data_IF_672817841793
#
_entry.id   IF_672817841793
#
_cell.length_a   1.000
_cell.length_b   1.000
_cell.length_c   1.000
_cell.angle_alpha   90.00
_cell.angle_beta   90.00
_cell.angle_gamma   90.00
#
_symmetry.space_group_name_H-M   'P 1'
#
loop_
_entity.id
_entity.type
_entity.pdbx_description
1 polymer ?
#
# COMPACT_ATOMS: atom_id res chain seq x y z
N UNK A 1 1.39 7.75 -13.26
CA UNK A 1 0.38 7.01 -12.21
C UNK A 1 -0.43 6.77 -13.34
N UNK A 2 -1.14 7.11 -13.80
CA UNK A 2 -2.96 6.98 -14.21
C UNK A 2 -2.57 5.93 -15.00
N UNK A 3 -1.90 5.21 -15.52
CA UNK A 3 -1.26 3.92 -16.05
C UNK A 3 -1.96 2.81 -15.44
N UNK A 4 -1.64 2.70 -14.31
CA UNK A 4 -1.70 2.14 -13.49
C UNK A 4 -3.66 2.08 -12.41
N UNK A 5 -4.29 2.71 -13.08
CA UNK A 5 -6.09 3.04 -12.33
C UNK A 5 -6.45 1.65 -12.72
N UNK A 6 -5.83 1.34 -14.01
CA UNK A 6 -7.18 0.42 -14.58
C UNK A 6 -6.24 -1.10 -14.17
N UNK A 7 -4.73 -0.91 -13.18
CA UNK A 7 -4.00 -2.38 -13.00
C UNK A 7 -4.94 -2.82 -11.62
N UNK A 8 -3.97 -3.51 -11.13
CA UNK A 8 -4.73 -3.96 -9.56
C UNK A 8 -3.34 -3.23 -8.70
N UNK A 9 -2.10 -2.86 -9.49
CA UNK A 9 -1.28 -2.06 -8.68
C UNK A 9 -1.88 -1.08 -7.41
N UNK A 10 -1.39 -1.23 -6.41
CA UNK A 10 -1.14 -0.15 -5.29
C UNK A 10 0.03 0.08 -5.07
N UNK A 11 0.42 2.22 -5.03
CA UNK A 11 1.18 2.63 -4.95
C UNK A 11 1.69 2.30 -3.18
N UNK A 12 0.35 2.28 -2.66
CA UNK A 12 0.46 2.33 -0.30
C UNK A 12 1.60 1.77 -0.31
N UNK A 13 2.05 0.54 -0.44
CA UNK A 13 2.58 -0.33 -0.14
C UNK A 13 4.09 -0.23 0.57
N UNK A 14 4.33 1.03 -0.84
CA UNK A 14 5.96 0.90 -0.87
C UNK A 14 5.99 2.55 -0.66
N UNK A 15 5.04 3.45 -0.76
CA UNK A 15 5.35 4.87 -0.26
C UNK A 15 4.47 5.35 0.96
N UNK A 16 3.61 4.96 1.69
CA UNK A 16 2.65 4.77 3.06
C UNK A 16 2.69 3.78 3.55
N UNK A 17 2.72 4.32 4.80
CA UNK A 17 2.35 3.25 6.02
C UNK A 17 1.52 4.13 6.93
N UNK A 18 0.59 2.96 7.66
CA UNK A 18 -0.76 4.04 8.41
C UNK A 18 -0.08 2.98 9.88
N UNK A 19 -0.41 4.04 11.26
CA UNK A 19 0.09 3.70 12.19
C UNK A 19 -1.09 3.29 13.28
N UNK A 20 -1.49 2.05 13.87
CA UNK A 20 -2.56 1.79 14.81
C UNK A 20 -2.14 2.16 16.10
N UNK A 21 -3.17 2.39 17.07
CA UNK A 21 -3.56 2.94 18.24
C UNK A 21 -2.49 2.02 19.17
N UNK A 22 -2.59 1.23 19.10
CA UNK A 22 -1.63 0.20 19.75
C UNK A 22 -0.39 -0.09 19.33
N UNK A 23 0.30 0.77 18.60
CA UNK A 23 1.65 0.88 17.29
C UNK A 23 2.08 0.24 16.57
N UNK A 24 0.66 -0.81 16.07
CA UNK A 24 0.94 -1.20 15.15
C UNK A 24 1.24 -0.89 13.83
N UNK A 25 1.23 -1.54 12.65
CA UNK A 25 1.39 -0.93 11.55
C UNK A 25 1.09 -1.70 10.17
N UNK A 26 0.63 -0.51 9.13
CA UNK A 26 -0.01 -1.45 8.35
C UNK A 26 0.23 -0.11 6.84
N UNK A 27 -0.10 -1.18 4.99
CA UNK A 27 0.32 0.04 4.73
C UNK A 27 -1.18 0.68 3.91
N UNK A 28 -1.68 0.50 4.53
CA UNK A 28 -2.97 1.44 4.17
C UNK A 28 -4.10 1.32 5.70
N UNK A 29 -4.85 2.44 5.62
CA UNK A 29 -5.86 2.35 6.90
C UNK A 29 -7.00 1.28 6.41
N UNK A 30 -7.33 1.34 5.30
CA UNK A 30 -8.27 -0.32 4.76
C UNK A 30 -7.88 -1.46 4.65
N UNK A 31 -6.96 -1.78 4.97
CA UNK A 31 -5.72 -2.85 5.08
C UNK A 31 -6.38 -3.85 6.35
N UNK A 32 -6.65 -5.10 5.63
CA UNK A 32 -7.33 -6.20 6.48
C UNK A 32 -5.97 -6.69 7.20
N UNK A 33 -5.63 -6.14 8.90
CA UNK A 33 -4.97 -6.85 9.74
C UNK A 33 -3.69 -6.01 9.64
N UNK A 34 -2.74 -6.19 9.78
CA UNK A 34 -1.13 -5.36 10.17
C UNK A 34 -0.14 -6.53 9.94
N UNK A 35 1.24 -5.41 9.63
CA UNK A 35 2.43 -6.40 9.21
C UNK A 35 2.47 -6.87 11.09
N UNK A 36 2.90 -8.57 10.84
CA UNK A 36 3.27 -8.89 12.15
C UNK A 36 3.60 -8.75 12.61
N UNK A 37 3.63 -8.98 14.27
CA UNK A 37 5.09 -8.40 15.32
C UNK A 37 5.72 -7.26 14.93
N UNK A 38 5.05 -5.77 14.82
CA UNK A 38 5.74 -5.08 14.47
C UNK A 38 5.16 -4.02 15.48
N UNK A 39 6.17 -3.29 16.23
CA UNK A 39 5.15 -2.16 17.10
C UNK A 39 6.26 -0.79 16.71
N UNK A 40 5.70 0.26 16.25
CA UNK A 40 6.45 1.84 15.87
C UNK A 40 7.25 2.29 17.06
N UNK A 41 6.96 1.80 18.00
CA UNK A 41 7.90 2.75 19.43
C UNK A 41 9.56 1.35 19.75
N UNK A 42 8.99 0.41 19.13
CA UNK A 42 10.57 -0.74 19.48
C UNK A 42 10.94 -0.76 18.16
N UNK A 43 11.41 -0.15 16.72
CA UNK A 43 11.60 -0.56 15.97
C UNK A 43 11.66 0.38 14.80
N UNK A 44 12.28 1.17 13.82
CA UNK A 44 12.52 1.78 12.42
C UNK A 44 11.17 2.07 12.18
N UNK A 45 11.02 2.73 11.48
CA UNK A 45 9.68 3.20 10.38
C UNK A 45 10.27 2.79 8.77
N UNK A 46 11.51 2.50 8.79
CA UNK A 46 12.55 1.66 7.74
C UNK A 46 12.63 0.47 7.90
N UNK A 47 13.01 -0.14 8.55
CA UNK A 47 12.86 -1.36 9.28
C UNK A 47 11.23 -2.11 8.80
N UNK A 48 10.29 -1.36 9.19
CA UNK A 48 8.98 -1.71 8.91
C UNK A 48 8.50 -1.72 7.27
N UNK A 49 8.88 -1.11 6.70
CA UNK A 49 8.68 -0.91 5.30
C UNK A 49 9.53 -1.51 4.52
N UNK A 50 10.77 -2.35 5.29
CA UNK A 50 11.30 -3.45 4.38
C UNK A 50 11.05 -4.91 5.16
N UNK A 51 9.87 -4.88 5.99
CA UNK A 51 9.53 -6.04 6.47
C UNK A 51 9.11 -7.30 5.80
N UNK A 52 9.12 -8.35 5.77
CA UNK A 52 9.18 -9.69 4.76
C UNK A 52 7.39 -9.42 4.31
N UNK A 53 6.04 -9.55 5.28
CA UNK A 53 5.32 -8.82 5.09
C UNK A 53 4.81 -8.05 3.95
N UNK A 54 5.57 -6.75 3.74
CA UNK A 54 5.39 -5.84 3.05
C UNK A 54 6.03 -6.45 1.88
N UNK A 55 7.28 -7.01 1.66
CA UNK A 55 7.80 -7.30 0.36
C UNK A 55 7.04 -8.49 -0.32
N UNK A 56 6.29 -9.44 0.63
CA UNK A 56 5.45 -10.20 -0.20
C UNK A 56 4.24 -9.49 -0.63
N UNK A 57 3.35 -8.53 0.09
CA UNK A 57 2.59 -8.11 -0.56
C UNK A 57 2.80 -6.80 -1.89
N UNK A 58 3.89 -6.21 -2.20
CA UNK A 58 4.75 -5.50 -3.03
C UNK A 58 4.76 -7.00 -4.35
N UNK A 59 5.44 -7.95 -4.14
CA UNK A 59 5.21 -8.98 -4.63
C UNK A 59 3.94 -9.41 -5.41
N UNK A 60 2.77 -9.97 -4.89
CA UNK A 60 1.36 -9.80 -4.93
C UNK A 60 0.62 -8.81 -6.12
N UNK A 61 1.35 -7.53 -5.92
CA UNK A 61 0.69 -6.36 -6.70
C UNK A 61 1.81 -6.56 -8.14
N UNK A 62 2.73 -6.63 -8.09
CA UNK A 62 3.51 -7.22 -9.32
C UNK A 62 3.28 -8.09 -9.98
N UNK A 63 2.37 -8.99 -9.21
CA UNK A 63 2.09 -10.32 -10.03
C UNK A 63 0.65 -10.11 -10.73
N UNK A 64 0.52 -8.71 -10.34
CA UNK A 64 -1.10 -8.55 -10.66
C UNK A 64 -2.50 -9.09 -9.68
N UNK A 65 -1.89 -9.64 -8.73
CA UNK A 65 -3.21 -10.58 -7.90
C UNK A 65 -3.76 -9.14 -7.31
N UNK A 66 -5.08 -9.63 -6.49
CA UNK A 66 -6.02 -9.04 -5.43
C UNK A 66 -5.52 -9.43 -4.04
N UNK A 67 -4.82 -9.24 -3.17
CA UNK A 67 -4.39 -9.67 -2.00
C UNK A 67 -6.30 -9.67 -1.07
N UNK A 68 -6.41 -10.85 -0.62
CA UNK A 68 -7.53 -10.73 0.43
C UNK A 68 -7.43 -9.71 1.42
N UNK A 69 -5.96 -9.30 2.21
CA UNK A 69 -6.39 -7.68 2.71
C UNK A 69 -6.50 -6.52 2.28
N UNK A 70 -6.57 -6.55 1.03
CA UNK A 70 -7.16 -5.21 0.24
C UNK A 70 -8.57 -5.75 -0.05
N UNK A 71 -9.49 -6.60 0.81
CA UNK A 71 -10.72 -6.58 0.10
C UNK A 71 -11.59 -5.64 -0.23
N UNK A 72 -11.63 -4.72 0.54
CA UNK A 72 -12.45 -3.80 0.98
C UNK A 72 -12.31 -2.67 -0.44
N UNK A 73 -11.07 -2.44 -1.17
CA UNK A 73 -10.61 -1.62 -2.43
C UNK A 73 -11.46 -2.81 -3.24
N UNK A 74 -11.54 -4.36 -3.47
CA UNK A 74 -11.99 -4.87 -4.61
C UNK A 74 -13.54 -4.58 -4.71
N UNK A 75 -14.27 -5.10 -3.31
CA UNK A 75 -15.39 -4.57 -3.40
C UNK A 75 -16.06 -3.27 -4.05
N UNK A 76 -15.02 -2.66 -3.72
CA UNK A 76 -15.92 -1.06 -4.05
C UNK A 76 -15.35 -1.12 -5.82
N UNK A 77 -14.27 -1.26 -5.84
CA UNK A 77 -13.56 -1.62 -7.40
C UNK A 77 -14.75 -2.33 -8.46
N UNK A 78 -15.09 -3.87 -7.86
CA UNK A 78 -16.31 -4.50 -8.72
C UNK A 78 -17.56 -3.89 -8.70
N UNK A 79 -18.13 -3.37 -7.52
CA UNK A 79 -19.20 -2.32 -7.29
C UNK A 79 -19.36 -1.13 -8.13
N UNK A 80 -17.86 -0.94 -8.64
CA UNK A 80 -17.96 0.36 -9.92
C UNK A 80 -17.71 1.79 -8.97
N UNK A 81 -17.71 1.40 -8.07
CA UNK A 81 -16.78 2.83 -6.95
C UNK A 81 -15.73 2.95 -6.76
N UNK A 82 -15.22 3.86 -6.99
CA UNK A 82 -13.64 4.45 -7.11
C UNK A 82 -13.11 4.06 -5.83
N UNK A 83 -12.25 3.22 -5.51
CA UNK A 83 -11.66 2.85 -4.52
C UNK A 83 -10.83 3.74 -3.71
N UNK A 84 -10.30 3.31 -2.52
CA UNK A 84 -8.95 4.09 -1.62
C UNK A 84 -7.66 4.31 -2.91
N UNK A 85 -7.80 3.11 -2.97
CA UNK A 85 -5.99 2.30 -4.33
C UNK A 85 -6.45 3.67 -5.38
N UNK A 86 -7.26 3.14 -5.82
CA UNK A 86 -7.74 4.40 -7.59
C UNK A 86 -7.87 6.15 -6.99
N UNK A 87 -8.05 6.40 -5.73
CA UNK A 87 -7.98 7.59 -5.59
C UNK A 87 -6.68 8.02 -4.90
N UNK A 88 -6.15 7.07 -4.20
CA UNK A 88 -4.35 7.50 -3.99
C UNK A 88 -3.74 7.21 -5.00
N UNK A 89 -4.08 6.88 -5.95
CA UNK A 89 -3.05 6.85 -7.18
C UNK A 89 -3.41 8.12 -8.31
N UNK A 90 -4.55 9.04 -8.19
CA UNK A 90 -5.30 9.84 -8.81
C UNK A 90 -4.52 11.16 -7.97
N UNK A 91 -4.66 11.36 -6.56
CA UNK A 91 -4.04 12.22 -5.69
C UNK A 91 -2.29 12.39 -5.74
N UNK A 92 -1.64 11.06 -5.61
CA UNK A 92 -0.32 11.29 -6.00
C UNK A 92 0.20 11.45 -7.03
N UNK A 93 -0.51 11.05 -8.27
CA UNK A 93 0.34 11.55 -9.97
C UNK A 93 1.49 12.37 -9.34
N UNK A 94 0.95 13.65 -9.46
CA UNK A 94 2.07 14.18 -9.20
C UNK A 94 3.33 13.99 -8.45
N UNK A 95 3.39 13.79 -7.59
CA UNK A 95 4.48 13.18 -6.23
C UNK A 95 5.39 11.74 -6.64
N UNK A 96 4.63 11.26 -7.19
CA UNK A 96 4.81 9.66 -8.16
C UNK A 96 4.89 9.77 -9.41
N UNK A 97 5.19 11.12 -10.40
CA UNK A 97 5.07 10.73 -11.59
C UNK A 97 6.35 9.80 -12.36
N UNK A 98 7.24 9.59 -11.68
CA UNK A 98 8.11 8.76 -11.89
C UNK A 98 8.39 7.31 -11.12
N UNK A 99 7.44 7.22 -10.45
CA UNK A 99 7.30 5.99 -9.58
C UNK A 99 6.96 4.74 -10.63
N UNK A 100 7.74 3.65 -10.53
CA UNK A 100 6.78 2.44 -10.64
C UNK A 100 7.08 1.10 -9.85
N UNK A 101 6.41 0.09 -9.74
CA UNK A 101 6.69 -1.28 -8.53
C UNK A 101 7.91 -1.08 -8.56
N UNK A 102 9.03 -1.36 -9.40
CA UNK A 102 10.26 -1.48 -9.32
C UNK A 102 10.61 -0.59 -8.75
N UNK A 103 10.31 0.47 -8.23
CA UNK A 103 10.88 1.17 -7.04
C UNK A 103 11.15 0.82 -5.88
N UNK A 104 12.39 1.41 -5.33
CA UNK A 104 12.68 0.95 -3.91
C UNK A 104 11.55 1.69 -3.42
N UNK A 105 10.78 0.64 -1.94
CA UNK A 105 10.26 1.11 -0.56
C UNK A 105 10.71 2.40 -0.33
N UNK A 106 10.30 3.55 -0.41
CA UNK A 106 10.58 4.64 0.58
C UNK A 106 9.42 5.35 0.69
N UNK A 107 9.45 5.60 2.32
CA UNK A 107 7.77 6.13 2.92
C UNK A 107 7.85 7.70 1.95
N UNK A 108 7.07 8.12 1.81
CA UNK A 108 7.00 9.85 1.10
C UNK A 108 5.57 10.41 1.97
N UNK A 109 6.00 11.55 2.56
CA UNK A 109 5.23 12.24 3.36
C UNK A 109 4.03 13.71 2.13
N UNK A 110 3.00 13.10 1.66
CA UNK A 110 2.34 13.46 0.66
C UNK A 110 0.87 14.00 0.69
#
# INVERSE_FOLDING_TARGET
MDKYIKSNICPLPWTHLEVDVNGGASPCCLHKGSVPGVKVYEQSLSSIQTHEYMEELRKKFKNGERPSACQSCWQEEDAGKTSKRQNSIYKMRSSLANWTPNSEPTLKFI
#
